data_IF_838162473981
#
_entry.id   IF_838162473981
#
_cell.length_a   1.000
_cell.length_b   1.000
_cell.length_c   1.000
_cell.angle_alpha   90.00
_cell.angle_beta   90.00
_cell.angle_gamma   90.00
#
_symmetry.space_group_name_H-M   'P 1'
#
loop_
_entity.id
_entity.type
_entity.pdbx_description
1 polymer ?
#
# COMPACT_ATOMS: atom_id res chain seq x y z
N UNK A 1 -13.42 -5.49 -19.04
CA UNK A 1 -11.59 -5.10 -18.33
C UNK A 1 -12.00 -6.41 -16.85
N UNK A 2 -10.54 -7.16 -17.22
CA UNK A 2 -10.48 -8.09 -16.01
C UNK A 2 -9.59 -7.38 -15.06
N UNK A 3 -10.47 -6.38 -14.50
CA UNK A 3 -9.44 -5.74 -13.32
C UNK A 3 -8.44 -5.08 -13.46
N UNK A 4 -8.04 -4.52 -14.86
CA UNK A 4 -7.09 -3.76 -15.26
C UNK A 4 -7.37 -2.36 -15.02
N UNK A 5 -6.21 -1.88 -15.00
CA UNK A 5 -6.31 -0.36 -15.18
C UNK A 5 -5.46 0.25 -16.24
N UNK A 6 -6.03 1.09 -17.26
CA UNK A 6 -5.69 1.42 -18.18
C UNK A 6 -5.10 3.25 -17.96
N UNK A 7 -4.03 3.72 -18.12
CA UNK A 7 -3.63 4.93 -17.84
C UNK A 7 -3.31 6.00 -19.00
N UNK A 8 -3.86 6.53 -19.95
CA UNK A 8 -3.45 7.17 -20.97
C UNK A 8 -2.60 8.42 -20.23
N UNK A 9 -1.49 8.92 -21.65
CA UNK A 9 -0.78 9.84 -21.47
C UNK A 9 -2.00 10.57 -21.97
N UNK A 10 -1.61 12.22 -21.38
CA UNK A 10 -2.22 13.09 -22.50
C UNK A 10 -1.31 13.69 -23.29
N UNK A 11 -1.91 14.22 -24.29
CA UNK A 11 -0.94 14.53 -25.67
C UNK A 11 0.22 15.62 -25.22
N UNK A 12 -0.28 16.72 -24.21
CA UNK A 12 0.60 17.70 -23.88
C UNK A 12 1.86 16.56 -22.99
N UNK A 13 1.53 15.92 -22.42
CA UNK A 13 2.40 14.86 -21.84
C UNK A 13 3.49 13.98 -22.27
N UNK A 14 3.16 13.69 -24.31
CA UNK A 14 3.93 12.63 -24.98
C UNK A 14 5.17 12.70 -25.62
N UNK A 15 5.82 14.18 -25.38
CA UNK A 15 6.76 14.48 -25.94
C UNK A 15 7.39 14.16 -24.61
N UNK A 16 7.40 14.18 -23.60
CA UNK A 16 8.24 13.86 -22.15
C UNK A 16 8.53 11.96 -21.98
N UNK A 17 7.78 11.61 -23.06
CA UNK A 17 7.63 9.66 -23.13
C UNK A 17 8.77 9.67 -23.91
N UNK A 18 8.75 10.20 -25.11
CA UNK A 18 9.44 10.49 -26.48
C UNK A 18 10.44 10.58 -26.28
N UNK A 19 10.60 11.38 -24.87
CA UNK A 19 12.13 11.96 -24.38
C UNK A 19 12.79 10.98 -23.09
N UNK A 20 12.06 10.07 -23.22
CA UNK A 20 12.41 8.97 -22.02
C UNK A 20 12.99 9.95 -20.60
N UNK A 21 11.76 10.82 -20.79
CA UNK A 21 11.86 11.59 -19.12
C UNK A 21 10.75 11.07 -18.41
N UNK A 22 11.12 10.45 -17.04
CA UNK A 22 10.23 9.90 -16.06
C UNK A 22 9.23 10.81 -15.74
N UNK A 23 8.26 10.42 -15.90
CA UNK A 23 6.40 10.84 -15.30
C UNK A 23 5.82 10.12 -14.09
N UNK A 24 5.54 11.20 -13.34
CA UNK A 24 4.74 11.18 -11.70
C UNK A 24 3.10 10.16 -12.26
N UNK A 25 2.53 9.22 -11.65
CA UNK A 25 1.43 9.14 -11.70
C UNK A 25 0.64 8.68 -10.37
N UNK A 26 -0.19 9.84 -10.12
CA UNK A 26 -0.83 9.70 -9.06
C UNK A 26 -2.32 8.94 -9.20
N UNK A 27 -2.53 8.04 -7.94
CA UNK A 27 -3.51 6.38 -8.36
C UNK A 27 -4.15 7.26 -6.91
N UNK A 28 -5.20 7.53 -6.46
CA UNK A 28 -6.42 7.69 -5.73
C UNK A 28 -7.70 6.63 -5.89
N UNK A 29 -7.18 5.58 -4.30
CA UNK A 29 -8.17 4.33 -5.04
C UNK A 29 -8.46 3.84 -3.02
N UNK A 30 -9.82 3.32 -3.36
CA UNK A 30 -10.50 2.43 -2.00
C UNK A 30 -10.62 1.06 -2.41
N UNK A 31 -10.58 0.40 -0.79
CA UNK A 31 -11.01 -1.09 -1.35
C UNK A 31 -12.34 -1.23 -0.65
N UNK A 32 -13.11 -1.41 -0.80
CA UNK A 32 -14.39 -1.73 -0.01
C UNK A 32 -14.76 -3.36 0.19
N UNK A 33 -14.74 -4.28 1.23
CA UNK A 33 -15.14 -5.73 1.20
C UNK A 33 -14.21 -6.77 0.75
N UNK A 34 -13.08 -6.08 0.96
CA UNK A 34 -11.81 -7.32 0.38
C UNK A 34 -11.75 -8.77 -0.02
N UNK A 35 -12.37 -9.19 -0.98
CA UNK A 35 -12.47 -10.92 -0.98
C UNK A 35 -11.39 -11.52 -1.75
N UNK A 36 -9.90 -10.77 -1.30
CA UNK A 36 -8.70 -11.49 -1.77
C UNK A 36 -7.91 -10.41 -1.13
N UNK A 37 -6.35 -10.79 -1.06
CA UNK A 37 -5.29 -9.75 -0.91
C UNK A 37 -5.05 -9.20 0.55
N UNK A 38 -6.16 -9.33 0.78
CA UNK A 38 -6.25 -8.43 2.47
C UNK A 38 -7.47 -9.29 3.47
N UNK A 39 -6.52 -9.28 4.72
CA UNK A 39 -7.67 -10.66 5.85
C UNK A 39 -7.75 -9.78 7.18
N UNK A 40 -9.11 -9.55 7.26
CA UNK A 40 -9.09 -9.21 8.79
C UNK A 40 -9.60 -9.98 9.61
N UNK A 41 -8.94 -10.15 11.29
CA UNK A 41 -9.22 -10.90 11.84
C UNK A 41 -9.87 -10.09 12.90
N UNK A 42 -10.99 -10.04 13.24
CA UNK A 42 -11.89 -9.25 14.16
C UNK A 42 -12.99 -10.47 15.07
N UNK A 43 -11.67 -10.80 16.47
CA UNK A 43 -12.16 -11.69 17.15
C UNK A 43 -13.93 -11.14 17.68
N UNK A 44 -14.90 -11.82 18.31
CA UNK A 44 -16.32 -11.82 18.82
C UNK A 44 -15.86 -11.78 19.82
N UNK A 45 -15.65 -10.17 20.78
CA UNK A 45 -14.95 -10.14 22.02
C UNK A 45 -15.68 -8.75 22.32
N UNK A 46 -15.62 -8.09 23.49
CA UNK A 46 -15.73 -7.17 23.91
C UNK A 46 -14.09 -6.03 24.48
N UNK A 47 -14.34 -5.21 24.21
CA UNK A 47 -13.10 -4.81 24.23
C UNK A 47 -12.47 -3.58 23.39
N UNK A 48 -11.29 -2.96 23.60
CA UNK A 48 -10.49 -2.38 22.66
C UNK A 48 -9.86 -2.85 21.31
N UNK A 49 -9.44 -2.47 20.49
CA UNK A 49 -9.11 -3.23 19.62
C UNK A 49 -7.62 -4.26 19.52
N UNK A 50 -6.76 -3.30 20.68
CA UNK A 50 -5.59 -4.50 21.06
C UNK A 50 -6.12 -5.20 21.66
N UNK A 51 -7.10 -5.26 22.60
CA UNK A 51 -7.72 -6.49 23.69
C UNK A 51 -8.08 -7.76 23.34
N UNK A 52 -8.77 -7.25 21.93
CA UNK A 52 -9.69 -8.05 21.39
C UNK A 52 -8.67 -8.98 20.34
N UNK A 53 -7.22 -8.36 20.12
CA UNK A 53 -6.29 -9.00 18.94
C UNK A 53 -6.67 -8.94 17.77
N UNK A 54 -7.24 -7.79 17.86
CA UNK A 54 -7.79 -7.24 16.02
C UNK A 54 -6.78 -7.32 15.04
N UNK A 55 -6.31 -7.38 13.94
CA UNK A 55 -5.51 -7.35 13.06
C UNK A 55 -5.82 -7.41 12.15
N UNK A 56 -4.82 -6.88 10.94
CA UNK A 56 -4.52 -7.30 9.90
C UNK A 56 -3.53 -7.84 8.54
N UNK A 57 -3.66 -8.23 7.62
CA UNK A 57 -2.86 -8.36 7.18
C UNK A 57 -2.56 -8.97 5.62
N UNK A 58 -2.21 -8.38 4.96
CA UNK A 58 -1.88 -9.19 3.29
C UNK A 58 -1.39 -10.25 3.74
N UNK A 59 -1.77 -11.08 2.25
CA UNK A 59 -1.34 -12.52 2.44
C UNK A 59 -1.57 -12.68 0.72
N UNK A 60 -0.56 -13.46 -0.04
CA UNK A 60 -1.10 -13.60 -1.57
C UNK A 60 0.08 -14.53 -1.74
N UNK A 61 0.18 -15.70 -3.13
CA UNK A 61 0.69 -15.96 -3.51
C UNK A 61 1.49 -15.18 -4.74
N UNK A 62 1.99 -15.35 -5.38
CA UNK A 62 2.54 -14.92 -6.72
C UNK A 62 1.72 -14.14 -7.30
N UNK A 63 2.03 -12.77 -7.78
CA UNK A 63 1.27 -11.53 -8.90
C UNK A 63 -0.13 -11.36 -7.40
N UNK A 64 -0.19 -11.31 -6.21
CA UNK A 64 -1.61 -11.00 -5.39
C UNK A 64 -1.30 -9.12 -5.07
N UNK A 65 -0.16 -8.42 -5.60
CA UNK A 65 0.38 -7.36 -5.02
C UNK A 65 -1.00 -6.29 -5.03
N UNK A 66 -1.40 -6.81 -6.36
CA UNK A 66 -2.60 -5.88 -6.95
C UNK A 66 -4.21 -6.34 -6.49
N UNK A 67 -3.89 -6.89 -5.70
CA UNK A 67 -5.63 -7.22 -4.96
C UNK A 67 -5.64 -6.55 -3.08
N UNK A 68 -4.07 -5.80 -3.09
CA UNK A 68 -4.22 -4.23 -2.25
C UNK A 68 -4.23 -3.60 -2.93
N UNK A 69 -3.29 -3.11 -3.53
CA UNK A 69 -3.00 -1.55 -4.55
C UNK A 69 -2.91 -1.86 -5.83
N UNK A 70 -2.93 -0.72 -6.90
CA UNK A 70 -2.48 -0.32 -7.94
C UNK A 70 -0.91 -0.39 -8.58
N UNK A 71 -0.87 -1.76 -9.16
CA UNK A 71 0.47 -1.81 -9.84
C UNK A 71 1.23 -2.42 -10.58
N UNK A 72 2.01 -2.13 -11.08
CA UNK A 72 2.75 -3.08 -12.11
C UNK A 72 2.94 -4.90 -11.24
N UNK A 73 2.31 -5.28 -11.12
CA UNK A 73 2.69 -6.54 -10.84
C UNK A 73 2.93 -7.53 -12.10
N UNK A 74 4.48 -7.55 -11.91
CA UNK A 74 5.16 -8.13 -12.16
C UNK A 74 6.50 -8.90 -11.97
N UNK A 75 7.26 -9.72 -11.92
CA UNK A 75 8.36 -9.95 -11.80
C UNK A 75 9.82 -9.47 -12.50
N UNK A 76 9.21 -8.92 -13.30
CA UNK A 76 10.27 -8.41 -14.63
C UNK A 76 10.36 -7.04 -14.24
N UNK A 77 9.61 -5.90 -13.33
CA UNK A 77 9.78 -4.91 -12.57
C UNK A 77 10.20 -4.30 -11.35
N UNK A 78 11.57 -4.49 -10.88
CA UNK A 78 11.90 -3.99 -9.94
C UNK A 78 11.44 -2.45 -9.60
N UNK A 79 10.83 -2.55 -8.14
CA UNK A 79 11.22 -0.80 -7.59
C UNK A 79 11.39 -0.48 -6.15
N UNK A 80 11.66 0.19 -5.81
CA UNK A 80 11.62 1.08 -4.57
C UNK A 80 10.75 1.18 -4.26
N UNK A 81 10.73 1.89 -2.94
CA UNK A 81 8.79 1.89 -2.20
C UNK A 81 9.35 2.73 -1.25
N UNK A 82 8.59 3.75 -0.90
CA UNK A 82 7.93 4.76 0.27
C UNK A 82 6.73 4.17 0.58
N UNK A 83 6.65 3.88 1.68
CA UNK A 83 5.60 3.45 2.42
C UNK A 83 5.28 4.14 3.54
N UNK A 84 3.67 4.20 3.63
CA UNK A 84 3.04 4.93 4.63
C UNK A 84 1.82 4.64 5.19
N UNK A 85 1.50 4.08 6.32
CA UNK A 85 0.56 3.55 7.22
C UNK A 85 -0.08 4.28 8.54
N UNK A 86 -0.93 4.92 8.11
CA UNK A 86 -1.70 5.41 9.24
C UNK A 86 -3.11 4.39 10.18
N UNK A 87 -2.72 4.00 11.34
CA UNK A 87 -3.19 3.29 12.04
C UNK A 87 -3.37 3.38 13.51
N UNK A 88 -4.52 2.68 14.01
CA UNK A 88 -4.96 3.07 14.93
C UNK A 88 -3.73 3.39 16.20
N UNK A 89 -3.75 4.57 17.39
CA UNK A 89 -2.87 4.42 18.54
C UNK A 89 -2.44 2.92 19.33
N UNK A 90 -2.95 1.94 18.97
CA UNK A 90 -2.71 0.75 20.08
C UNK A 90 -1.99 -0.29 18.96
N UNK A 91 -2.06 0.45 17.71
CA UNK A 91 -1.62 -0.73 16.67
C UNK A 91 -0.35 -0.25 16.02
N UNK A 92 0.31 -1.73 15.10
CA UNK A 92 1.56 -1.33 14.84
C UNK A 92 1.57 -1.79 13.75
N UNK A 93 2.15 -0.91 12.56
CA UNK A 93 2.13 -1.40 11.70
C UNK A 93 3.48 -2.15 11.12
N UNK A 94 3.73 -3.43 10.13
CA UNK A 94 4.63 -3.65 10.15
C UNK A 94 4.40 -4.24 8.44
N UNK A 95 5.78 -3.54 7.91
CA UNK A 95 6.12 -3.78 6.50
C UNK A 95 7.26 -4.03 6.02
N UNK A 96 7.96 -4.24 4.54
CA UNK A 96 9.35 -4.28 4.02
C UNK A 96 9.50 -2.75 4.12
N UNK A 97 11.20 -3.13 4.16
CA UNK A 97 12.16 -1.80 4.24
C UNK A 97 12.23 -0.96 5.81
N UNK A 98 13.16 -0.47 5.73
CA UNK A 98 13.97 0.41 7.32
C UNK A 98 12.15 1.14 7.42
N UNK A 99 12.21 1.24 8.85
CA UNK A 99 11.42 2.37 9.77
C UNK A 99 12.30 3.10 9.96
N UNK A 100 11.43 4.45 9.07
CA UNK A 100 12.19 6.18 9.00
C UNK A 100 11.65 6.36 10.40
N UNK A 101 10.74 6.68 10.52
CA UNK A 101 9.75 7.54 11.53
C UNK A 101 8.23 6.84 11.69
N UNK A 102 7.71 7.27 13.52
CA UNK A 102 6.80 7.25 13.61
C UNK A 102 5.91 8.51 14.25
N UNK A 103 5.10 8.70 13.54
CA UNK A 103 4.25 10.12 13.81
C UNK A 103 3.00 9.85 14.32
N UNK A 104 2.49 10.39 15.24
CA UNK A 104 1.53 10.79 15.71
C UNK A 104 0.37 11.48 15.43
N UNK A 105 -0.88 11.54 14.87
CA UNK A 105 -1.84 12.41 14.47
C UNK A 105 -1.87 14.25 15.15
N UNK A 106 -2.01 14.91 14.93
CA UNK A 106 -2.77 15.82 15.49
C UNK A 106 -3.53 15.91 16.49
N UNK A 107 -4.18 15.04 16.47
CA UNK A 107 -5.39 14.44 17.93
C UNK A 107 -4.99 13.20 18.25
N UNK A 108 -3.94 12.80 18.41
CA UNK A 108 -3.15 11.31 19.04
C UNK A 108 -3.45 10.40 19.42
N UNK A 109 -5.25 10.24 18.42
CA UNK A 109 -5.42 9.11 18.02
C UNK A 109 -4.97 7.88 17.01
N UNK A 110 -3.94 8.16 15.71
CA UNK A 110 -3.26 7.43 15.23
C UNK A 110 -2.34 7.62 15.25
N UNK A 111 -1.31 6.66 14.66
CA UNK A 111 0.05 6.41 14.10
C UNK A 111 0.19 6.11 12.88
N UNK A 112 1.07 7.56 12.58
CA UNK A 112 1.45 6.81 10.55
C UNK A 112 3.26 6.36 10.90
N UNK A 113 2.96 5.27 10.42
CA UNK A 113 4.54 4.60 10.48
C UNK A 113 5.02 5.45 8.57
N UNK A 114 6.25 5.46 8.51
CA UNK A 114 7.01 5.83 7.54
C UNK A 114 8.33 4.44 7.34
N UNK A 115 7.94 3.68 6.17
CA UNK A 115 8.91 2.55 5.79
C UNK A 115 9.17 3.13 4.54
N UNK A 116 11.03 2.66 4.31
CA UNK A 116 11.70 3.08 3.22
C UNK A 116 12.69 2.07 2.61
N UNK A 117 12.01 1.35 1.80
CA UNK A 117 12.65 0.02 1.02
C UNK A 117 13.58 0.33 -0.46
N UNK A 118 14.43 0.79 0.19
CA UNK A 118 15.52 1.40 -0.99
C UNK A 118 16.41 0.03 -1.84
N UNK A 119 16.19 -1.37 -1.02
CA UNK A 119 16.61 -2.48 -2.21
C UNK A 119 15.01 -2.53 -3.17
N UNK A 120 15.99 -2.45 -4.66
CA UNK A 120 14.78 -3.28 -5.91
C UNK A 120 14.25 -4.71 -5.79
N UNK A 121 12.99 -4.33 -5.69
CA UNK A 121 12.12 -5.57 -5.46
C UNK A 121 10.81 -5.82 -6.33
N UNK A 122 10.53 -7.24 -6.71
CA UNK A 122 9.12 -6.65 -7.49
C UNK A 122 8.33 -6.59 -5.87
N UNK A 123 6.95 -6.02 -7.11
CA UNK A 123 5.51 -6.07 -6.31
C UNK A 123 4.99 -7.72 -6.33
#
# INVERSE_FOLDING_TARGET
>A
NAGELVVTIPPEASHLVAEGTALRVGIEFSLEQPQGGIHFVVPVKEGTYAERGVHMFTYGHQNSSRLWFPCVDSFAETCTWKLEFTVDEEMTAVSNGDLIEVVYTPDLRRKTYHYSLNIPTCG
#
